data_IF_168110913459
#
_entry.id   IF_168110913459
#
_cell.length_a   1.000
_cell.length_b   1.000
_cell.length_c   1.000
_cell.angle_alpha   90.00
_cell.angle_beta   90.00
_cell.angle_gamma   90.00
#
_symmetry.space_group_name_H-M   'P 1'
#
loop_
_entity.id
_entity.type
_entity.pdbx_description
1 polymer ?
#
# COMPACT_ATOMS: atom_id res chain seq x y z
N UNK A 1 -29.77 12.12 -5.10
CA UNK A 1 -29.99 10.80 -4.94
C UNK A 1 -29.71 10.86 -3.37
N UNK A 2 -31.02 10.53 -2.77
CA UNK A 2 -30.89 9.86 -1.06
C UNK A 2 -29.84 9.26 -0.96
N UNK A 3 -28.38 9.47 0.14
CA UNK A 3 -27.02 8.74 0.22
C UNK A 3 -28.21 7.70 1.29
N UNK A 4 -28.28 6.34 1.25
CA UNK A 4 -28.66 5.80 2.04
C UNK A 4 -27.46 5.16 3.18
N UNK A 5 -27.88 5.75 4.18
CA UNK A 5 -26.73 5.76 5.34
C UNK A 5 -26.40 4.55 5.95
N UNK A 6 -25.51 3.34 4.97
CA UNK A 6 -25.46 2.16 5.21
C UNK A 6 -25.55 2.35 6.64
N UNK A 7 -25.99 1.04 7.76
CA UNK A 7 -26.17 1.46 8.79
C UNK A 7 -24.89 0.12 9.68
N UNK A 8 -24.37 0.38 10.75
CA UNK A 8 -23.22 0.10 11.24
C UNK A 8 -24.06 -1.31 12.42
N UNK A 9 -24.22 -2.44 11.59
CA UNK A 9 -24.24 -3.59 12.45
C UNK A 9 -23.18 -3.89 14.01
N UNK A 10 -23.51 -4.13 15.22
CA UNK A 10 -22.92 -3.96 16.45
C UNK A 10 -22.58 -4.97 16.73
N UNK A 11 -21.35 -6.07 16.98
CA UNK A 11 -20.81 -7.09 17.17
C UNK A 11 -20.37 -6.68 18.86
N UNK A 12 -20.85 -7.61 19.58
CA UNK A 12 -20.62 -8.03 20.81
C UNK A 12 -21.00 -6.56 22.11
N UNK A 13 -20.10 -6.88 22.79
CA UNK A 13 -20.42 -5.19 23.72
C UNK A 13 -19.12 -4.16 23.54
N UNK A 14 -19.71 -3.76 24.32
CA UNK A 14 -18.71 -2.15 24.46
C UNK A 14 -17.25 -2.72 24.78
N UNK A 15 -16.32 -2.37 24.21
CA UNK A 15 -14.92 -2.56 24.75
C UNK A 15 -14.41 -1.10 25.41
N UNK A 16 -14.12 -1.08 26.53
CA UNK A 16 -13.89 0.24 27.37
C UNK A 16 -12.26 1.01 26.65
N UNK A 17 -12.03 1.90 26.79
CA UNK A 17 -11.05 2.92 26.45
C UNK A 17 -9.82 2.50 27.45
N UNK A 18 -8.26 1.86 27.44
CA UNK A 18 -7.49 1.64 28.13
C UNK A 18 -6.64 3.23 28.71
N UNK A 19 -6.85 3.37 27.05
CA UNK A 19 -5.57 4.60 26.97
C UNK A 19 -5.98 5.38 26.09
N UNK A 20 -5.89 6.80 26.26
CA UNK A 20 -5.88 7.39 25.25
C UNK A 20 -4.90 8.12 24.31
N UNK A 21 -4.21 7.53 23.06
CA UNK A 21 -2.79 8.12 22.38
C UNK A 21 -2.44 6.06 22.41
N UNK A 22 -1.95 5.76 21.08
CA UNK A 22 -1.26 4.93 20.86
C UNK A 22 0.25 4.76 20.58
N UNK A 23 0.89 4.22 21.71
CA UNK A 23 2.56 3.76 21.34
C UNK A 23 2.67 3.47 20.09
N UNK A 24 3.89 3.64 19.33
CA UNK A 24 3.81 3.64 17.78
C UNK A 24 5.55 3.51 17.91
N UNK A 25 6.38 2.97 17.12
CA UNK A 25 7.44 2.79 16.89
C UNK A 25 8.48 2.07 17.27
N UNK A 26 9.02 1.22 16.78
CA UNK A 26 10.51 0.20 18.15
C UNK A 26 11.38 0.87 18.23
N UNK A 27 12.36 1.52 17.46
CA UNK A 27 13.06 2.49 17.91
C UNK A 27 13.10 3.89 18.48
N UNK A 28 12.14 4.38 17.53
CA UNK A 28 11.74 6.01 18.47
C UNK A 28 10.41 5.65 18.80
N UNK A 29 9.89 5.59 19.45
CA UNK A 29 9.12 4.93 20.50
C UNK A 29 7.93 6.77 20.60
N UNK A 30 7.29 6.62 19.92
CA UNK A 30 6.06 7.89 19.69
C UNK A 30 5.08 7.50 20.07
N UNK A 31 4.38 8.43 20.33
CA UNK A 31 2.57 8.19 20.57
C UNK A 31 1.76 9.09 19.39
N UNK A 32 0.97 7.91 18.86
CA UNK A 32 -0.07 8.89 17.81
C UNK A 32 -1.30 9.22 18.96
N UNK A 33 -1.92 9.92 18.09
CA UNK A 33 -3.27 9.78 18.77
C UNK A 33 -4.15 9.08 17.97
N UNK A 34 -5.02 8.81 19.32
CA UNK A 34 -5.90 7.63 19.32
C UNK A 34 -6.53 6.93 20.22
N UNK A 35 -6.72 5.87 20.45
CA UNK A 35 -7.26 4.70 21.23
C UNK A 35 -6.62 3.35 21.36
N UNK A 36 -6.18 3.35 22.66
CA UNK A 36 -5.87 1.84 22.88
C UNK A 36 -6.84 1.43 24.08
N UNK A 37 -7.68 -0.27 23.00
CA UNK A 37 -8.96 -0.56 23.89
C UNK A 37 -8.29 -1.58 25.01
N UNK A 38 -9.09 -2.10 25.57
CA UNK A 38 -9.03 -2.87 27.41
C UNK A 38 -8.73 -4.15 26.29
N UNK A 39 -8.82 -4.78 25.44
CA UNK A 39 -8.81 -6.15 24.54
C UNK A 39 -7.78 -5.98 23.95
N UNK A 40 -6.79 -4.73 24.16
CA UNK A 40 -4.95 -4.48 22.74
C UNK A 40 -5.34 -4.12 21.86
N UNK A 41 -6.74 -3.90 21.15
CA UNK A 41 -6.99 -3.26 19.88
C UNK A 41 -6.52 -1.50 20.26
N UNK A 42 -5.83 -1.45 18.94
CA UNK A 42 -4.89 0.19 18.74
C UNK A 42 -6.12 0.51 17.86
N UNK A 43 -6.87 1.99 18.06
CA UNK A 43 -7.86 2.47 16.62
C UNK A 43 -6.54 4.11 16.94
N UNK A 44 -6.22 4.49 15.37
CA UNK A 44 -5.46 5.39 15.31
C UNK A 44 -6.30 6.38 14.53
N UNK A 45 -6.43 8.04 14.87
CA UNK A 45 -7.03 8.82 14.79
C UNK A 45 -6.89 9.20 13.24
N UNK A 46 -5.77 8.84 12.31
CA UNK A 46 -5.14 8.67 10.86
C UNK A 46 -6.20 7.91 10.34
N UNK A 47 -6.08 6.09 10.70
CA UNK A 47 -7.28 5.69 10.47
C UNK A 47 -8.82 5.96 10.02
N UNK A 48 -9.35 7.07 10.70
CA UNK A 48 -11.02 7.37 11.19
C UNK A 48 -11.42 7.71 9.56
N UNK A 49 -12.26 6.91 8.94
CA UNK A 49 -13.13 7.39 8.36
C UNK A 49 -13.82 8.61 8.21
N UNK A 50 -14.55 9.07 6.87
CA UNK A 50 -15.04 10.11 7.10
C UNK A 50 -16.80 9.86 7.58
N UNK A 51 -17.06 8.38 8.02
CA UNK A 51 -18.14 8.09 8.47
C UNK A 51 -18.03 7.64 9.96
N UNK A 52 -16.70 8.09 10.60
CA UNK A 52 -16.45 8.08 12.17
C UNK A 52 -15.75 6.53 12.50
N UNK A 53 -15.98 5.70 11.54
CA UNK A 53 -15.18 4.61 12.11
C UNK A 53 -13.80 4.48 12.08
N UNK A 54 -13.26 3.64 12.84
CA UNK A 54 -12.07 3.41 12.92
C UNK A 54 -11.58 2.44 12.67
N UNK A 55 -10.30 1.62 12.01
CA UNK A 55 -10.25 0.84 11.35
C UNK A 55 -9.07 0.38 12.45
N UNK A 56 -9.27 -1.02 13.30
CA UNK A 56 -8.50 -1.55 14.22
C UNK A 56 -7.36 -2.37 13.90
N UNK A 57 -6.15 -1.67 14.68
CA UNK A 57 -5.03 -2.72 14.77
C UNK A 57 -4.52 -3.76 15.52
N UNK A 58 -3.80 -4.41 15.33
CA UNK A 58 -3.07 -5.12 16.19
C UNK A 58 -1.83 -4.55 16.80
N UNK A 59 -1.55 -4.02 18.39
CA UNK A 59 0.24 -3.35 18.50
C UNK A 59 0.75 -4.10 19.12
N UNK A 60 2.18 -4.76 18.25
CA UNK A 60 3.42 -5.73 18.78
C UNK A 60 4.62 -4.43 18.81
N UNK A 61 4.93 -4.41 19.66
CA UNK A 61 6.34 -3.87 19.95
C UNK A 61 6.73 -2.05 19.26
N UNK A 62 5.35 -1.41 19.10
CA UNK A 62 5.49 -0.07 18.16
C UNK A 62 4.99 -0.75 16.63
N UNK A 63 4.94 -1.78 16.21
CA UNK A 63 4.38 -1.80 15.07
C UNK A 63 2.98 -1.81 14.91
N UNK A 64 2.03 -1.49 14.17
CA UNK A 64 0.94 -2.08 13.81
C UNK A 64 0.82 -2.51 12.81
N UNK A 65 -0.73 -3.77 12.89
CA UNK A 65 -1.15 -4.47 12.07
C UNK A 65 -2.79 -4.65 11.74
N UNK A 66 -3.27 -3.31 10.76
CA UNK A 66 -4.58 -3.59 10.50
C UNK A 66 -5.54 -4.63 10.43
N UNK A 67 -6.28 -5.13 11.16
CA UNK A 67 -7.05 -6.35 11.56
C UNK A 67 -8.63 -6.19 10.62
N UNK A 68 -8.90 -5.05 9.94
CA UNK A 68 -10.17 -5.03 9.02
C UNK A 68 -11.24 -5.07 9.49
N UNK A 69 -11.37 -5.35 11.07
CA UNK A 69 -12.19 -5.13 12.06
C UNK A 69 -12.63 -3.17 11.91
N UNK A 70 -14.01 -2.89 11.92
CA UNK A 70 -14.47 -1.71 12.49
C UNK A 70 -14.67 -1.25 13.70
N UNK A 71 -14.84 -0.30 14.11
CA UNK A 71 -15.40 0.25 15.31
C UNK A 71 -15.53 1.41 15.32
N UNK A 72 -16.86 1.85 16.02
CA UNK A 72 -17.17 3.38 16.33
C UNK A 72 -17.21 3.84 17.75
N UNK A 73 -16.99 5.37 17.91
CA UNK A 73 -17.30 5.55 19.64
C UNK A 73 -18.59 5.31 19.82
N UNK A 74 -18.44 4.88 21.17
CA UNK A 74 -19.72 5.05 22.32
C UNK A 74 -19.28 6.61 23.34
N UNK A 75 -19.91 7.17 22.65
CA UNK A 75 -19.90 8.48 23.89
C UNK A 75 -20.87 8.48 25.06
N UNK A 76 -19.97 9.15 25.68
CA UNK A 76 -20.58 9.15 27.65
C UNK A 76 -21.58 10.09 27.58
N UNK A 77 -22.18 10.83 28.31
CA UNK A 77 -23.32 12.06 28.15
C UNK A 77 -22.91 13.39 28.55
N UNK A 78 -21.57 13.49 28.79
CA UNK A 78 -20.80 14.52 28.59
C UNK A 78 -19.86 14.82 26.99
N UNK A 79 -19.95 13.92 26.12
CA UNK A 79 -19.47 14.03 24.76
C UNK A 79 -18.06 13.09 24.78
N UNK A 80 -17.41 12.93 25.30
CA UNK A 80 -16.19 12.54 25.73
C UNK A 80 -16.52 10.23 24.97
N UNK A 81 -15.47 10.19 24.73
CA UNK A 81 -15.47 8.39 23.75
C UNK A 81 -15.33 8.00 25.48
N UNK A 82 -16.26 7.01 25.34
CA UNK A 82 -15.87 5.92 27.12
C UNK A 82 -15.73 4.81 26.57
N UNK A 83 -15.53 4.32 25.54
CA UNK A 83 -15.52 3.05 24.95
C UNK A 83 -15.89 2.81 23.33
N UNK A 84 -15.60 1.93 22.55
CA UNK A 84 -15.75 1.39 21.13
C UNK A 84 -16.87 0.14 21.31
N UNK A 85 -17.21 0.27 20.19
CA UNK A 85 -18.27 -0.82 19.61
C UNK A 85 -17.85 -1.63 18.29
N UNK A 86 -17.49 -3.08 17.97
CA UNK A 86 -17.03 -3.50 17.00
C UNK A 86 -18.36 -3.53 16.15
N UNK A 87 -18.19 -2.76 14.83
CA UNK A 87 -19.29 -2.91 13.99
C UNK A 87 -18.50 -4.02 12.41
N UNK A 88 -19.63 -4.29 11.72
CA UNK A 88 -19.68 -4.60 10.74
C UNK A 88 -20.90 -3.81 9.59
N UNK A 89 -20.07 -3.62 8.47
CA UNK A 89 -20.91 -2.98 7.48
C UNK A 89 -22.13 -3.56 7.15
N UNK A 90 -23.29 -2.95 7.02
CA UNK A 90 -24.80 -3.75 6.64
C UNK A 90 -24.66 -4.54 4.89
N UNK A 91 -23.16 -3.59 4.07
CA UNK A 91 -23.02 -3.99 2.96
C UNK A 91 -21.88 -3.95 2.95
N UNK A 92 -21.16 -5.51 3.31
CA UNK A 92 -19.15 -5.79 3.04
C UNK A 92 -18.86 -5.74 1.85
N UNK A 93 -19.33 -6.04 0.76
CA UNK A 93 -19.19 -5.61 -0.85
C UNK A 93 -18.60 -4.09 -1.42
N UNK A 94 -19.90 -3.20 -0.70
CA UNK A 94 -19.63 -1.73 -0.88
C UNK A 94 -18.40 -1.29 -0.17
N UNK A 95 -18.54 -1.95 0.92
CA UNK A 95 -17.08 -1.34 2.17
C UNK A 95 -16.08 -1.84 1.49
N UNK A 96 -15.61 -3.19 0.77
CA UNK A 96 -14.71 -3.66 0.41
C UNK A 96 -14.11 -2.98 -0.91
N UNK A 97 -15.62 -2.59 -1.72
CA UNK A 97 -15.14 -1.92 -2.99
C UNK A 97 -14.29 -0.45 -2.72
N UNK A 98 -14.81 0.38 -2.05
CA UNK A 98 -14.90 1.64 -1.34
C UNK A 98 -12.79 1.30 -0.90
N UNK A 99 -13.02 0.36 0.03
CA UNK A 99 -11.37 0.17 0.52
C UNK A 99 -10.06 -0.27 -0.48
N UNK A 100 -10.49 -0.93 -1.70
CA UNK A 100 -9.43 -1.29 -2.70
C UNK A 100 -9.22 0.05 -3.37
N UNK A 101 -9.50 1.05 -3.53
CA UNK A 101 -8.90 2.12 -4.14
C UNK A 101 -7.64 3.07 -3.37
N UNK A 102 -7.17 2.64 -2.24
CA UNK A 102 -5.99 3.46 -1.71
C UNK A 102 -4.52 2.96 -1.71
N UNK A 103 -4.23 1.57 -1.81
CA UNK A 103 -3.15 0.99 -1.87
C UNK A 103 -2.71 0.31 -2.53
N UNK A 104 -2.18 0.63 -3.58
CA UNK A 104 -1.80 -0.65 -4.99
C UNK A 104 -0.28 0.38 -5.20
N UNK A 105 0.08 1.89 -5.02
CA UNK A 105 0.55 2.61 -5.67
C UNK A 105 1.80 2.78 -4.82
N UNK A 106 2.27 1.97 -3.92
CA UNK A 106 3.35 1.97 -2.88
C UNK A 106 4.32 0.51 -2.79
N UNK A 107 4.69 -0.04 -4.00
CA UNK A 107 6.12 -0.58 -4.68
C UNK A 107 6.81 0.24 -4.98
N UNK A 108 7.65 0.61 -4.22
CA UNK A 108 8.60 1.54 -3.84
C UNK A 108 9.51 0.95 -4.42
N UNK A 109 10.44 1.26 -6.12
CA UNK A 109 11.66 1.35 -6.43
C UNK A 109 12.49 0.23 -6.61
N UNK A 110 11.98 -1.51 -5.82
CA UNK A 110 13.25 -2.35 -5.81
C UNK A 110 12.77 -3.14 -7.28
N UNK A 111 11.67 -3.23 -7.83
CA UNK A 111 11.71 -4.09 -9.34
C UNK A 111 11.80 -3.32 -10.73
N UNK A 112 12.77 -2.25 -10.84
CA UNK A 112 13.02 -1.72 -11.97
C UNK A 112 14.41 -0.86 -11.91
N UNK A 113 15.50 -1.75 -11.62
CA UNK A 113 16.54 -1.03 -11.69
C UNK A 113 17.92 -1.63 -12.56
N UNK A 114 17.26 -2.42 -13.62
CA UNK A 114 17.88 -2.33 -15.04
C UNK A 114 17.87 -0.52 -15.47
N UNK A 115 19.31 -0.41 -15.78
CA UNK A 115 20.23 1.02 -16.83
C UNK A 115 18.69 1.11 -17.66
N UNK A 116 18.64 2.36 -18.06
CA UNK A 116 16.99 2.25 -19.30
C UNK A 116 17.24 1.94 -20.29
N UNK A 117 16.17 0.98 -20.57
CA UNK A 117 16.58 0.09 -21.81
C UNK A 117 16.18 1.17 -22.64
N UNK A 118 17.43 1.46 -24.11
CA UNK A 118 17.38 2.04 -25.30
C UNK A 118 15.41 1.83 -25.91
N UNK A 119 14.92 2.75 -25.92
CA UNK A 119 14.01 2.52 -26.27
C UNK A 119 13.52 1.70 -27.79
N UNK A 120 12.50 1.05 -28.02
CA UNK A 120 12.08 -0.15 -29.22
C UNK A 120 12.57 0.79 -30.40
N UNK A 121 12.17 2.25 -30.62
CA UNK A 121 12.58 3.52 -31.46
C UNK A 121 13.98 3.38 -31.79
N UNK A 122 14.75 3.84 -30.88
CA UNK A 122 16.15 4.12 -30.32
C UNK A 122 16.73 2.79 -31.64
N UNK A 123 16.22 1.74 -31.10
CA UNK A 123 17.11 -0.01 -31.82
C UNK A 123 16.62 0.09 -32.92
N UNK A 124 15.37 0.44 -33.38
CA UNK A 124 15.14 0.48 -34.70
C UNK A 124 16.09 1.77 -35.61
N UNK A 125 16.29 2.61 -35.23
CA UNK A 125 16.77 3.77 -35.60
C UNK A 125 18.25 3.32 -35.75
N UNK A 126 18.93 2.35 -34.92
CA UNK A 126 20.40 2.01 -34.86
C UNK A 126 20.64 0.92 -36.25
N UNK A 127 19.54 0.06 -35.90
CA UNK A 127 19.21 -0.59 -37.49
C UNK A 127 19.67 -0.23 -38.81
N UNK A 128 18.84 0.52 -38.74
CA UNK A 128 18.57 1.64 -39.84
C UNK A 128 19.63 2.24 -40.06
N UNK A 129 20.31 2.81 -39.45
CA UNK A 129 21.70 3.72 -39.63
C UNK A 129 22.93 2.49 -40.06
N UNK A 130 22.98 1.18 -39.41
CA UNK A 130 23.65 0.39 -39.54
C UNK A 130 23.90 -0.13 -41.00
N UNK A 131 22.63 -0.47 -41.07
CA UNK A 131 22.61 -0.79 -42.68
C UNK A 131 22.65 -0.02 -43.90
N UNK A 132 22.50 1.51 -43.37
CA UNK A 132 22.62 2.27 -44.60
C UNK A 132 24.23 2.91 -44.09
N UNK A 133 25.27 2.02 -43.35
CA UNK A 133 26.80 2.27 -43.12
C UNK A 133 27.12 0.83 -43.88
N UNK A 134 26.74 -0.17 -44.41
CA UNK A 134 27.28 -1.80 -44.55
C UNK A 134 26.94 -1.95 -46.12
N UNK A 135 27.73 -0.50 -47.24
CA UNK A 135 27.89 -0.77 -48.26
C UNK A 135 29.37 -0.50 -48.45
N UNK A 136 30.65 -1.28 -48.32
CA UNK A 136 31.47 -1.31 -49.31
C UNK A 136 32.34 -2.80 -49.48
N UNK A 137 32.33 -3.30 -50.54
CA UNK A 137 32.29 -3.79 -51.45
C UNK A 137 33.67 -5.02 -50.65
N UNK A 138 33.67 -6.43 -50.94
CA UNK A 138 34.60 -7.77 -50.44
C UNK A 138 36.03 -7.50 -51.41
N UNK A 139 36.83 -8.03 -50.40
CA UNK A 139 38.53 -7.75 -50.72
C UNK A 139 38.54 -9.62 -51.49
N UNK A 140 39.34 -9.64 -52.71
CA UNK A 140 39.36 -10.52 -53.30
C UNK A 140 40.56 -11.56 -52.70
N UNK A 141 40.26 -13.15 -52.39
CA UNK A 141 41.10 -14.13 -51.99
C UNK A 141 42.80 -14.21 -52.38
N UNK A 142 43.85 -14.15 -52.11
CA UNK A 142 44.98 -15.17 -53.29
C UNK A 142 45.13 -16.11 -52.61
N UNK A 143 45.38 -16.83 -53.72
CA UNK A 143 45.65 -19.03 -53.82
C UNK A 143 47.24 -18.85 -53.40
N UNK A 144 47.32 -19.71 -52.49
CA UNK A 144 48.27 -20.07 -51.83
C UNK A 144 49.39 -20.78 -53.17
N UNK A 145 50.56 -20.80 -52.70
CA UNK A 145 51.36 -21.49 -53.49
C UNK A 145 52.55 -21.82 -52.50
N UNK A 146 53.45 -22.96 -52.88
CA UNK A 146 54.24 -23.95 -51.71
C UNK A 146 55.32 -23.33 -51.46
N UNK A 147 55.87 -23.90 -50.58
CA UNK A 147 57.35 -24.02 -49.98
C UNK A 147 58.39 -24.28 -50.54
N UNK A 148 59.55 -23.45 -50.27
CA UNK A 148 61.22 -24.64 -50.26
C UNK A 148 62.43 -23.59 -49.87
N UNK A 149 62.73 -24.38 -48.50
CA UNK A 149 64.20 -24.05 -48.10
C UNK A 149 64.73 -22.92 -48.08
#
# INVERSE_FOLDING_TARGET
>A
MKKEEAKDIPIGGEIAVRQTGVPYGWLYRRTEPGYLLANGIALLECERDSAGRYKGGAGLDGMYLQTGRLYVPVLAGDGNVRAFQEVIPENYLAAAEMSVEGNYNQIDGIINNEPPKPSVLDALNQCREDAAKGRDAPENPPRGQEVER
#
